data_IF_167217988720
#
_entry.id   IF_167217988720
#
_cell.length_a   1.000
_cell.length_b   1.000
_cell.length_c   1.000
_cell.angle_alpha   90.00
_cell.angle_beta   90.00
_cell.angle_gamma   90.00
#
_symmetry.space_group_name_H-M   'P 1'
#
loop_
_entity.id
_entity.type
_entity.pdbx_description
1 polymer ?
#
# COMPACT_ATOMS: atom_id res chain seq x y z
N UNK A 1 19.72 5.88 -10.39
CA UNK A 1 19.74 4.10 -9.91
C UNK A 1 20.21 3.33 -11.09
N UNK A 2 20.36 2.40 -11.33
CA UNK A 2 20.66 1.57 -11.86
C UNK A 2 19.07 0.18 -11.47
N UNK A 3 18.81 -0.05 -12.65
CA UNK A 3 17.51 -0.89 -12.76
C UNK A 3 18.02 -2.37 -13.24
N UNK A 4 17.68 -3.88 -12.46
CA UNK A 4 17.78 -4.64 -13.32
C UNK A 4 17.20 -4.88 -14.74
N UNK A 5 18.69 -5.32 -15.40
CA UNK A 5 18.28 -5.96 -16.81
C UNK A 5 18.48 -4.55 -17.57
N UNK A 6 18.96 -3.52 -17.21
CA UNK A 6 18.64 -2.25 -18.33
C UNK A 6 17.51 -1.29 -17.85
N UNK A 7 16.92 -1.83 -17.21
CA UNK A 7 15.90 -1.16 -17.58
C UNK A 7 15.55 0.54 -16.69
N UNK A 8 14.92 1.12 -17.44
CA UNK A 8 15.07 2.72 -17.20
C UNK A 8 14.56 3.09 -15.72
N UNK A 9 12.78 2.78 -15.36
CA UNK A 9 12.47 2.96 -14.20
C UNK A 9 11.73 1.59 -13.55
N UNK A 10 11.01 1.78 -11.97
CA UNK A 10 10.62 1.10 -11.93
C UNK A 10 9.38 1.74 -11.44
N UNK A 11 7.90 0.35 -11.75
CA UNK A 11 6.37 0.95 -11.92
C UNK A 11 5.50 -0.40 -11.36
N UNK A 12 5.03 -0.22 -9.92
CA UNK A 12 4.53 -1.60 -9.47
C UNK A 12 2.67 -0.48 -8.93
N UNK A 13 2.16 -1.18 -8.70
CA UNK A 13 0.86 -1.35 -7.51
C UNK A 13 0.95 -2.08 -6.43
N UNK A 14 -0.02 -1.21 -5.67
CA UNK A 14 -0.59 -1.79 -4.22
C UNK A 14 -2.18 -1.60 -4.86
N UNK A 15 -2.99 -3.15 -4.33
CA UNK A 15 -4.22 -2.29 -4.83
C UNK A 15 -4.70 -3.06 -3.29
N UNK A 16 -5.26 -1.72 -2.81
CA UNK A 16 -5.85 -2.31 -1.55
C UNK A 16 -7.58 -3.03 -2.16
N UNK A 17 -7.97 -4.09 -1.04
CA UNK A 17 -9.18 -4.78 -1.34
C UNK A 17 -10.60 -4.07 -1.92
N UNK A 18 -10.69 -2.49 -1.30
CA UNK A 18 -12.12 -1.85 -0.79
C UNK A 18 -12.89 -1.93 -2.38
N UNK A 19 -13.86 -2.03 -1.79
CA UNK A 19 -14.75 -1.51 -3.12
C UNK A 19 -15.00 -2.59 -4.39
N UNK A 20 -13.91 -3.57 -4.16
CA UNK A 20 -13.84 -4.92 -5.45
C UNK A 20 -14.69 -5.69 -5.15
N UNK A 21 -15.11 -5.85 -6.30
CA UNK A 21 -16.12 -7.75 -6.56
C UNK A 21 -15.26 -8.45 -7.23
N UNK A 22 -14.98 -9.50 -7.07
CA UNK A 22 -14.48 -10.59 -7.48
C UNK A 22 -14.23 -9.92 -9.33
N UNK A 23 -16.02 -9.90 -9.87
CA UNK A 23 -16.14 -9.40 -11.18
C UNK A 23 -15.01 -8.47 -11.52
N UNK A 24 -14.74 -7.43 -11.03
CA UNK A 24 -13.90 -6.35 -11.40
C UNK A 24 -12.58 -6.78 -10.92
N UNK A 25 -12.18 -7.48 -10.06
CA UNK A 25 -10.90 -8.03 -9.96
C UNK A 25 -10.31 -8.51 -11.02
N UNK A 26 -11.45 -9.57 -11.60
CA UNK A 26 -11.15 -10.24 -12.61
C UNK A 26 -10.27 -9.39 -14.44
N UNK A 27 -11.40 -8.65 -14.26
CA UNK A 27 -10.97 -8.07 -15.51
C UNK A 27 -9.76 -7.11 -15.71
N UNK A 28 -9.52 -6.27 -14.55
CA UNK A 28 -8.49 -5.58 -14.19
C UNK A 28 -7.21 -6.52 -14.39
N UNK A 29 -6.97 -7.41 -13.24
CA UNK A 29 -5.75 -8.43 -13.45
C UNK A 29 -5.57 -9.28 -14.48
N UNK A 30 -6.40 -9.42 -15.37
CA UNK A 30 -6.24 -10.15 -16.59
C UNK A 30 -5.75 -9.03 -17.70
N UNK A 31 -6.10 -7.61 -17.78
CA UNK A 31 -5.41 -6.97 -18.39
C UNK A 31 -4.14 -6.63 -18.02
N UNK A 32 -3.81 -6.84 -16.79
CA UNK A 32 -2.01 -6.27 -16.04
C UNK A 32 -1.32 -7.06 -16.26
N UNK A 33 -2.13 -8.47 -16.46
CA UNK A 33 -0.95 -10.11 -16.54
C UNK A 33 -0.52 -10.05 -17.97
N UNK A 34 -1.83 -9.81 -19.45
CA UNK A 34 -1.72 -9.76 -20.13
C UNK A 34 -0.83 -9.07 -21.11
N UNK A 35 -0.30 -7.52 -20.39
CA UNK A 35 0.49 -6.31 -20.01
C UNK A 35 1.52 -6.61 -19.35
N UNK A 36 2.08 -7.77 -18.98
CA UNK A 36 2.88 -8.48 -18.15
C UNK A 36 3.47 -7.63 -17.10
N UNK A 37 2.23 -6.46 -16.42
CA UNK A 37 2.30 -6.21 -14.96
C UNK A 37 2.73 -7.25 -13.67
N UNK A 38 3.43 -7.48 -12.58
CA UNK A 38 3.27 -8.09 -11.86
C UNK A 38 2.86 -7.21 -10.48
N UNK A 39 1.95 -6.86 -10.26
CA UNK A 39 1.78 -5.83 -8.89
C UNK A 39 1.17 -6.87 -7.36
N UNK A 40 1.09 -5.94 -6.31
CA UNK A 40 0.31 -6.54 -5.18
C UNK A 40 -0.63 -6.87 -5.01
N UNK A 41 -1.42 -7.79 -4.50
CA UNK A 41 -3.21 -7.26 -3.76
C UNK A 41 -3.13 -6.96 -2.57
N UNK A 42 -3.87 -6.40 -2.05
CA UNK A 42 -3.78 -6.56 -0.72
C UNK A 42 -4.89 -7.34 -0.45
N UNK A 43 -5.13 -7.97 0.17
CA UNK A 43 -6.59 -8.76 0.79
C UNK A 43 -7.16 -8.83 2.26
N UNK A 44 -8.33 -8.86 2.55
CA UNK A 44 -8.71 -9.18 3.80
C UNK A 44 -8.60 -11.01 4.07
N UNK A 45 -8.09 -11.46 4.82
CA UNK A 45 -8.03 -12.83 5.46
C UNK A 45 -9.50 -13.21 5.72
N UNK A 46 -10.04 -12.12 6.58
CA UNK A 46 -10.99 -12.59 7.39
C UNK A 46 -12.16 -11.70 6.72
N UNK A 47 -13.65 -11.92 7.00
CA UNK A 47 -14.92 -10.99 6.89
C UNK A 47 -15.17 -10.82 8.18
N UNK A 48 -14.86 -10.98 9.27
CA UNK A 48 -15.58 -10.73 10.82
C UNK A 48 -16.92 -10.21 10.80
N UNK A 49 -16.66 -9.84 11.70
CA UNK A 49 -18.60 -9.96 12.60
C UNK A 49 -19.06 -8.60 12.64
N UNK A 50 -17.93 -7.61 12.96
CA UNK A 50 -18.18 -6.31 13.29
C UNK A 50 -19.06 -5.20 12.23
N UNK A 51 -18.95 -4.45 12.33
CA UNK A 51 -19.97 -3.12 11.45
C UNK A 51 -18.24 -2.91 10.29
N UNK A 52 -18.39 -2.70 9.34
CA UNK A 52 -17.53 -3.20 8.36
C UNK A 52 -17.55 -1.02 7.76
N UNK A 53 -16.51 -0.71 7.65
CA UNK A 53 -15.79 0.68 7.30
C UNK A 53 -15.92 1.01 5.74
N UNK A 54 -16.40 -0.06 5.00
CA UNK A 54 -16.22 -0.27 3.32
C UNK A 54 -16.46 -1.53 3.18
N UNK A 55 -16.61 -2.01 1.94
CA UNK A 55 -17.02 -3.24 1.39
C UNK A 55 -15.96 -4.19 0.38
N UNK A 56 -16.40 -5.43 0.09
CA UNK A 56 -15.46 -6.19 -0.95
C UNK A 56 -15.13 -7.40 -0.50
N UNK A 57 -14.96 -7.97 -1.67
CA UNK A 57 -14.38 -9.96 -1.56
C UNK A 57 -13.24 -9.46 -0.47
N UNK A 58 -13.43 -10.60 0.58
CA UNK A 58 -12.67 -11.15 1.51
C UNK A 58 -12.10 -12.46 1.20
N UNK A 59 -11.07 -12.81 1.52
CA UNK A 59 -10.71 -14.56 1.34
C UNK A 59 -11.32 -15.56 2.24
N UNK A 60 -12.23 -15.20 2.94
CA UNK A 60 -13.08 -16.02 3.40
C UNK A 60 -14.24 -16.74 2.62
N UNK A 61 -14.53 -16.12 1.67
CA UNK A 61 -15.37 -16.36 0.29
C UNK A 61 -14.21 -17.15 -0.45
N UNK A 62 -14.89 -18.70 -0.89
CA UNK A 62 -14.01 -19.19 -1.06
C UNK A 62 -13.92 -19.24 -2.83
N UNK A 63 -14.60 -18.49 -3.57
CA UNK A 63 -14.34 -17.98 -5.30
C UNK A 63 -13.37 -16.96 -4.75
N UNK A 64 -13.59 -15.95 -4.00
CA UNK A 64 -12.26 -14.90 -4.19
C UNK A 64 -11.64 -15.33 -3.88
N UNK A 65 -11.13 -16.08 -2.32
CA UNK A 65 -9.92 -16.93 -2.40
C UNK A 65 -8.85 -17.59 -3.50
N UNK A 66 -10.03 -18.33 -4.25
CA UNK A 66 -9.58 -18.96 -5.24
C UNK A 66 -8.72 -18.50 -6.03
N UNK A 67 -9.55 -17.29 -6.32
CA UNK A 67 -9.16 -16.47 -7.70
C UNK A 67 -7.64 -15.26 -7.08
N UNK A 68 -7.80 -15.13 -5.57
CA UNK A 68 -6.18 -14.37 -5.34
C UNK A 68 -5.37 -15.50 -5.31
N UNK A 69 -5.17 -17.12 -4.89
CA UNK A 69 -4.20 -17.59 -5.40
C UNK A 69 -3.82 -17.91 -6.79
N UNK A 70 -4.74 -17.94 -7.52
CA UNK A 70 -4.22 -17.91 -8.78
C UNK A 70 -3.42 -16.97 -9.20
N UNK A 71 -3.94 -15.71 -8.70
CA UNK A 71 -2.72 -14.22 -9.06
C UNK A 71 -1.55 -14.96 -8.63
N UNK A 72 -1.57 -15.14 -7.38
CA UNK A 72 -0.03 -15.68 -6.35
C UNK A 72 0.92 -16.60 -7.39
N UNK A 73 0.01 -17.96 -7.86
CA UNK A 73 0.44 -18.76 -9.04
C UNK A 73 1.19 -17.90 -10.23
N UNK A 74 0.29 -16.88 -10.69
CA UNK A 74 0.62 -16.06 -11.79
C UNK A 74 1.73 -15.09 -11.43
N UNK A 75 2.25 -15.34 -10.44
CA UNK A 75 3.93 -14.12 -9.87
C UNK A 75 3.37 -12.78 -8.98
N UNK A 76 2.02 -12.61 -9.12
CA UNK A 76 1.35 -11.37 -8.54
C UNK A 76 1.60 -11.76 -7.18
N UNK A 77 2.33 -10.77 -6.38
CA UNK A 77 2.26 -11.07 -4.54
C UNK A 77 0.97 -10.67 -4.20
N UNK A 78 0.93 -11.41 -2.63
CA UNK A 78 -0.68 -11.55 -2.06
C UNK A 78 0.27 -10.66 -0.99
N UNK A 79 -0.81 -9.01 -0.16
CA UNK A 79 -0.31 -8.36 0.61
C UNK A 79 -1.14 -8.47 1.69
N UNK A 80 -0.87 -7.94 2.50
CA UNK A 80 -1.94 -7.85 3.80
C UNK A 80 -2.70 -6.38 3.55
N UNK A 81 -3.91 -6.90 3.96
CA UNK A 81 -4.81 -5.01 4.26
C UNK A 81 -5.78 -5.57 5.66
N UNK A 82 -5.36 -5.22 6.76
CA UNK A 82 -5.50 -5.72 7.74
C UNK A 82 -6.18 -7.19 8.45
N UNK A 83 -6.83 -7.17 8.88
CA UNK A 83 -7.67 -9.01 9.21
C UNK A 83 -8.79 -8.93 8.84
N UNK A 84 -9.79 -7.63 8.72
CA UNK A 84 -11.02 -7.67 8.42
C UNK A 84 -11.33 -6.12 7.66
N UNK A 85 -12.82 -6.24 7.20
CA UNK A 85 -13.02 -4.92 6.88
C UNK A 85 -13.41 -4.19 8.12
N UNK A 86 -13.55 -4.25 9.09
CA UNK A 86 -13.36 -3.48 10.32
C UNK A 86 -12.76 -3.44 11.48
N UNK A 87 -13.00 -2.52 12.52
CA UNK A 87 -11.54 -2.74 13.76
C UNK A 87 -11.63 -3.87 14.52
N UNK A 88 -10.64 -4.69 14.23
CA UNK A 88 -10.71 -5.44 15.33
C UNK A 88 -9.77 -5.77 16.25
N UNK A 89 -9.77 -6.79 16.78
CA UNK A 89 -9.30 -7.52 17.96
C UNK A 89 -8.41 -7.63 18.27
N UNK A 90 -7.21 -8.02 19.05
CA UNK A 90 -6.00 -8.88 18.63
C UNK A 90 -6.58 -10.29 18.54
N UNK A 91 -7.17 -10.87 18.93
CA UNK A 91 -7.48 -12.34 18.33
C UNK A 91 -8.08 -12.55 17.04
N UNK A 92 -8.61 -11.16 16.40
CA UNK A 92 -9.04 -11.43 15.16
C UNK A 92 -7.99 -11.01 14.41
N UNK A 93 -6.48 -10.40 14.96
CA UNK A 93 -5.53 -9.96 14.15
C UNK A 93 -4.95 -11.03 14.06
N UNK A 94 -4.44 -12.05 15.10
CA UNK A 94 -3.86 -12.94 15.33
C UNK A 94 -4.46 -14.43 14.48
N UNK A 95 -5.96 -14.39 14.06
CA UNK A 95 -6.80 -15.09 13.38
C UNK A 95 -6.25 -14.93 11.89
N UNK A 96 -6.01 -13.41 11.49
CA UNK A 96 -6.28 -12.91 10.36
C UNK A 96 -4.87 -13.77 9.66
N UNK A 97 -3.52 -13.07 10.76
CA UNK A 97 -2.26 -13.67 10.19
C UNK A 97 -2.16 -15.45 9.67
N UNK A 98 -2.81 -15.85 10.56
CA UNK A 98 -3.29 -17.71 10.94
C UNK A 98 -3.78 -18.13 9.33
N UNK A 99 -4.80 -17.37 9.06
CA UNK A 99 -5.40 -17.80 7.95
C UNK A 99 -4.80 -17.18 6.72
N UNK A 100 -3.61 -15.97 6.78
CA UNK A 100 -3.54 -15.81 5.50
C UNK A 100 -2.40 -16.78 5.10
N UNK A 101 -1.42 -17.05 6.33
CA UNK A 101 -0.14 -18.32 6.08
C UNK A 101 -1.12 -19.17 5.73
N UNK A 102 -2.02 -19.79 6.03
CA UNK A 102 -3.40 -21.23 5.63
C UNK A 102 -3.31 -21.10 4.46
N UNK A 103 -3.68 -19.61 3.81
CA UNK A 103 -4.22 -19.49 2.36
C UNK A 103 -3.57 -19.31 1.28
N UNK A 104 -2.01 -18.83 1.40
CA UNK A 104 -0.62 -18.28 0.78
C UNK A 104 0.42 -18.90 0.98
N UNK A 105 0.53 -19.83 1.74
CA UNK A 105 1.90 -20.88 2.29
C UNK A 105 2.77 -19.85 2.59
N UNK A 106 2.35 -19.01 3.96
CA UNK A 106 3.53 -17.99 4.97
C UNK A 106 2.82 -16.59 4.93
N UNK A 107 3.65 -16.11 5.92
CA UNK A 107 3.57 -15.10 6.03
C UNK A 107 3.13 -13.32 5.15
N UNK A 108 2.25 -12.39 5.59
CA UNK A 108 2.30 -11.40 4.16
C UNK A 108 3.73 -10.63 4.30
N UNK A 109 4.43 -10.50 3.45
CA UNK A 109 5.91 -10.02 3.56
C UNK A 109 5.24 -8.01 3.29
N UNK A 110 4.61 -8.03 2.64
CA UNK A 110 3.79 -6.37 2.41
C UNK A 110 2.61 -6.11 2.94
N UNK A 111 2.57 -5.18 3.51
CA UNK A 111 1.00 -4.59 4.11
C UNK A 111 0.62 -3.14 3.92
N UNK A 112 -0.57 -2.82 4.10
CA UNK A 112 -1.43 -1.53 3.80
C UNK A 112 -2.32 -1.50 4.86
N UNK A 113 -2.71 -0.36 5.60
CA UNK A 113 -3.41 -0.40 6.49
C UNK A 113 -4.87 0.28 6.35
N UNK A 114 -6.14 -0.75 6.66
CA UNK A 114 -7.06 -0.16 6.28
C UNK A 114 -7.41 0.85 6.72
N UNK A 115 -8.13 1.78 6.06
CA UNK A 115 -8.83 3.11 6.91
C UNK A 115 -9.67 2.79 8.04
N UNK A 116 -9.45 3.62 9.17
CA UNK A 116 -10.99 4.34 10.32
C UNK A 116 -10.54 3.00 10.87
N UNK A 117 -9.76 1.80 10.86
CA UNK A 117 -9.56 0.59 11.72
C UNK A 117 -8.99 1.13 12.89
N UNK A 118 -9.30 0.61 14.08
CA UNK A 118 -8.56 1.47 15.80
C UNK A 118 -7.26 1.04 16.32
N UNK A 119 -7.53 -0.35 15.26
CA UNK A 119 -6.46 -1.14 15.55
C UNK A 119 -5.15 -0.86 14.68
N UNK A 120 -5.18 0.06 14.02
CA UNK A 120 -3.95 0.45 12.75
C UNK A 120 -2.81 0.96 13.84
N UNK A 121 -2.02 0.64 13.51
CA UNK A 121 -0.58 0.83 14.15
C UNK A 121 0.30 2.22 13.59
N UNK A 122 0.35 3.28 13.96
CA UNK A 122 1.05 4.70 14.26
C UNK A 122 -0.17 5.22 13.22
N UNK A 123 -1.30 5.16 13.37
CA UNK A 123 -2.07 5.78 12.08
C UNK A 123 -2.54 7.16 12.98
N UNK A 124 -3.09 7.99 11.95
CA UNK A 124 -3.66 9.24 12.30
C UNK A 124 -2.44 10.04 12.60
N UNK A 125 -2.05 10.49 14.42
CA UNK A 125 -1.57 11.63 14.89
C UNK A 125 0.00 10.70 15.26
N UNK A 126 -0.38 9.76 15.28
CA UNK A 126 0.70 8.65 14.93
C UNK A 126 1.88 8.45 13.90
N UNK A 127 1.72 8.98 13.41
CA UNK A 127 2.30 9.22 12.17
C UNK A 127 3.01 10.28 11.85
N UNK A 128 2.89 11.02 12.71
CA UNK A 128 4.02 12.51 12.88
C UNK A 128 4.34 12.43 14.35
N UNK A 129 5.13 13.38 14.62
CA UNK A 129 6.12 13.95 15.83
C UNK A 129 6.13 15.15 16.30
N UNK A 130 6.41 15.50 17.43
CA UNK A 130 6.26 16.98 18.09
C UNK A 130 5.83 18.09 17.53
N UNK A 131 6.33 19.17 17.10
CA UNK A 131 5.31 19.98 16.24
C UNK A 131 4.33 19.75 15.23
N UNK A 132 4.93 18.65 14.37
CA UNK A 132 4.18 18.09 13.23
C UNK A 132 3.05 17.37 13.62
N UNK A 133 3.21 16.77 14.63
CA UNK A 133 2.16 16.22 15.16
C UNK A 133 0.89 17.01 15.75
N UNK A 134 1.58 18.45 16.65
CA UNK A 134 0.28 19.55 16.87
C UNK A 134 -0.19 19.73 15.99
N UNK A 135 0.53 20.12 14.59
CA UNK A 135 0.19 20.93 13.29
C UNK A 135 -1.06 19.93 12.63
N UNK A 136 -0.71 18.64 12.42
CA UNK A 136 -1.75 17.74 12.34
C UNK A 136 -2.87 17.77 13.22
N UNK A 137 -2.89 17.64 14.07
CA UNK A 137 -3.92 17.59 15.16
C UNK A 137 -4.88 18.51 14.91
N UNK A 138 -4.19 19.94 15.15
CA UNK A 138 -4.73 21.06 15.13
C UNK A 138 -5.69 21.22 13.09
N UNK A 139 -4.61 20.55 12.15
CA UNK A 139 -5.24 20.62 10.77
C UNK A 139 -6.78 19.87 10.78
N UNK A 140 -6.55 18.61 11.70
CA UNK A 140 -7.61 17.29 11.51
C UNK A 140 -9.04 17.73 12.62
N UNK A 141 -8.98 19.26 13.52
CA UNK A 141 -9.78 19.51 14.15
C UNK A 141 -9.60 18.23 15.43
N UNK A 142 -8.46 17.85 15.88
CA UNK A 142 -8.17 16.84 17.08
C UNK A 142 -9.21 15.25 16.77
N UNK A 143 -9.26 14.95 15.44
CA UNK A 143 -10.61 14.07 15.79
C UNK A 143 -9.70 12.25 15.44
N UNK A 144 -8.44 12.70 15.08
CA UNK A 144 -7.25 11.28 15.18
C UNK A 144 -6.02 11.35 16.44
N UNK A 145 -6.81 11.97 17.25
CA UNK A 145 -5.94 11.97 18.70
C UNK A 145 -6.23 11.14 19.62
N UNK A 146 -5.05 10.20 19.42
CA UNK A 146 -5.14 9.19 20.62
C UNK A 146 -5.92 7.71 19.88
N UNK A 147 -6.59 7.98 18.95
CA UNK A 147 -7.79 6.90 18.18
C UNK A 147 -7.18 5.87 18.08
N UNK A 148 -6.03 5.32 17.73
CA UNK A 148 -5.01 3.81 16.69
C UNK A 148 -4.31 3.53 18.11
N UNK A 149 -4.58 2.15 18.03
CA UNK A 149 -4.26 1.50 19.68
C UNK A 149 -3.10 0.51 18.84
N UNK A 150 -3.37 0.01 17.92
CA UNK A 150 -2.38 -1.46 17.68
C UNK A 150 -1.12 -0.65 18.09
N UNK A 151 -0.14 -0.13 18.11
CA UNK A 151 1.20 0.08 18.45
C UNK A 151 1.53 0.45 20.04
N UNK A 152 -0.02 0.53 20.60
CA UNK A 152 -0.09 0.83 22.30
C UNK A 152 0.04 -0.72 23.13
N UNK A 153 1.12 -0.64 23.51
CA UNK A 153 1.30 -1.95 24.27
C UNK A 153 0.47 -1.89 25.45
N UNK A 154 -0.13 -3.06 26.06
CA UNK A 154 -1.36 -2.69 26.67
C UNK A 154 -2.49 -2.76 26.13
N UNK A 155 -3.09 -2.54 25.22
CA UNK A 155 -4.15 -2.26 24.82
C UNK A 155 -5.03 -2.93 24.19
N UNK A 156 -6.12 -3.71 24.33
CA UNK A 156 -6.86 -4.82 24.05
C UNK A 156 -6.42 -4.95 22.19
N UNK A 157 -6.65 -3.77 21.51
CA UNK A 157 -6.42 -4.13 20.14
C UNK A 157 -4.52 -3.92 19.89
N UNK A 158 -3.58 -3.84 20.65
CA UNK A 158 -2.33 -4.12 20.42
C UNK A 158 -1.88 -5.39 19.74
N UNK A 159 -1.45 -5.41 18.29
CA UNK A 159 -0.37 -6.30 17.80
C UNK A 159 0.94 -6.25 17.28
N UNK A 160 1.63 -5.12 18.25
CA UNK A 160 3.03 -4.59 17.79
C UNK A 160 3.89 -5.69 17.38
N UNK A 161 3.88 -6.51 18.19
CA UNK A 161 4.37 -7.55 18.46
C UNK A 161 4.12 -8.58 17.04
N UNK A 162 3.23 -8.88 16.35
CA UNK A 162 2.84 -9.47 15.33
C UNK A 162 3.52 -8.88 13.96
N UNK A 163 3.40 -7.67 14.25
CA UNK A 163 3.44 -6.79 13.03
C UNK A 163 4.92 -6.59 12.78
N UNK A 164 5.83 -6.54 13.94
CA UNK A 164 7.24 -6.93 13.89
C UNK A 164 8.02 -8.27 13.62
N UNK A 165 6.70 -9.56 14.12
CA UNK A 165 6.90 -11.04 13.82
C UNK A 165 6.98 -11.21 11.65
N UNK A 166 5.61 -10.82 11.76
CA UNK A 166 5.16 -11.28 10.07
C UNK A 166 4.85 -10.24 9.81
N UNK A 167 5.18 -8.84 9.44
CA UNK A 167 5.34 -7.78 8.01
C UNK A 167 6.49 -7.35 8.63
N UNK A 168 7.09 -7.60 6.76
CA UNK A 168 8.02 -6.67 6.49
C UNK A 168 8.19 -5.30 6.39
N UNK A 169 7.17 -5.08 5.04
CA UNK A 169 7.20 -3.67 4.84
C UNK A 169 5.53 -3.19 5.04
N UNK A 170 5.71 -2.15 5.75
CA UNK A 170 4.13 -1.56 5.65
C UNK A 170 3.98 -0.51 4.75
N UNK A 171 2.89 0.24 4.27
CA UNK A 171 2.86 1.40 3.53
C UNK A 171 2.71 2.55 4.98
N UNK A 172 3.02 4.19 4.68
CA UNK A 172 2.47 4.61 5.58
C UNK A 172 2.45 6.23 4.76
N UNK A 173 3.20 6.69 4.34
CA UNK A 173 2.46 8.48 3.31
C UNK A 173 2.43 7.85 2.10
N UNK A 174 1.59 8.30 1.55
CA UNK A 174 1.08 8.30 0.15
C UNK A 174 1.53 9.69 -0.38
N UNK A 175 1.37 10.10 -1.78
CA UNK A 175 1.79 11.45 -2.34
C UNK A 175 1.22 11.99 -3.66
N UNK A 176 1.01 12.57 -4.18
CA UNK A 176 0.13 14.00 -5.16
C UNK A 176 1.57 13.25 -6.26
N UNK A 177 2.70 12.70 -5.89
CA UNK A 177 3.90 12.58 -7.20
C UNK A 177 3.96 11.24 -7.49
N UNK A 178 4.25 10.98 -8.76
CA UNK A 178 4.59 9.99 -9.09
C UNK A 178 5.79 8.83 -8.73
N UNK A 179 6.63 10.18 -8.91
CA UNK A 179 8.10 8.96 -8.72
C UNK A 179 8.10 9.03 -6.61
N UNK A 180 7.45 7.99 -6.55
CA UNK A 180 7.49 7.27 -4.99
C UNK A 180 8.73 8.43 -4.30
N UNK A 181 9.93 7.47 -5.50
CA UNK A 181 11.63 7.75 -4.46
C UNK A 181 11.95 8.89 -4.35
N UNK A 182 11.38 9.86 -5.27
CA UNK A 182 11.63 11.49 -4.78
C UNK A 182 10.76 12.27 -4.02
N UNK A 183 9.85 11.75 -3.48
CA UNK A 183 9.08 12.08 -2.47
C UNK A 183 9.48 11.33 -1.13
N UNK A 184 9.69 9.89 -0.87
CA UNK A 184 10.26 9.64 -0.04
C UNK A 184 11.62 8.87 -0.16
N UNK A 185 12.80 9.66 -0.23
CA UNK A 185 14.38 9.00 -1.01
C UNK A 185 14.90 8.25 0.40
N UNK A 186 14.39 7.35 1.89
CA UNK A 186 14.60 7.03 2.10
C UNK A 186 13.88 5.32 2.15
N UNK A 187 12.59 5.38 1.39
CA UNK A 187 12.14 4.37 1.57
C UNK A 187 13.20 2.77 0.92
N UNK A 188 12.99 1.65 1.33
CA UNK A 188 12.13 1.25 2.75
C UNK A 188 13.23 1.77 3.63
N UNK A 189 12.05 2.14 4.87
CA UNK A 189 13.21 2.43 6.33
C UNK A 189 12.78 2.23 7.65
N UNK A 190 13.51 1.48 8.42
CA UNK A 190 13.12 1.44 10.03
C UNK A 190 13.16 2.66 10.42
N UNK A 191 11.88 3.39 11.74
CA UNK A 191 11.66 3.96 12.29
C UNK A 191 11.92 3.65 13.75
N UNK A 192 13.44 3.74 14.05
CA UNK A 192 13.52 3.32 15.39
C UNK A 192 12.65 4.46 16.50
N UNK A 193 11.74 5.38 16.57
CA UNK A 193 10.74 5.83 17.03
C UNK A 193 9.19 4.94 16.75
N UNK A 194 9.09 4.48 16.34
CA UNK A 194 8.00 3.55 16.09
C UNK A 194 8.60 1.71 15.63
N UNK A 195 9.00 1.12 16.61
CA UNK A 195 9.78 0.45 16.84
C UNK A 195 9.00 -0.60 16.39
N UNK A 196 7.82 -1.08 16.47
CA UNK A 196 6.86 -2.10 15.75
C UNK A 196 6.86 -2.24 14.07
N UNK A 197 6.92 -1.67 13.66
CA UNK A 197 7.19 -1.80 11.62
C UNK A 197 9.00 -1.63 10.96
N UNK A 198 9.29 -2.87 10.94
CA UNK A 198 10.18 -3.38 10.45
C UNK A 198 10.72 -2.39 9.45
N UNK A 199 9.83 -1.87 8.27
CA UNK A 199 10.51 -1.28 7.20
C UNK A 199 9.17 -0.58 6.72
N UNK A 200 9.41 0.40 6.67
CA UNK A 200 8.37 1.82 6.02
C UNK A 200 8.62 1.85 4.74
N UNK A 201 7.45 2.29 3.81
CA UNK A 201 7.17 2.48 2.61
C UNK A 201 6.32 3.74 2.21
N UNK A 202 6.31 4.33 1.23
CA UNK A 202 5.38 4.99 0.82
C UNK A 202 5.16 4.82 -0.66
N UNK A 203 3.77 5.65 -1.08
CA UNK A 203 3.01 5.17 -2.33
C UNK A 203 2.58 6.98 -2.97
N UNK A 204 2.32 6.45 -4.60
CA UNK A 204 1.82 7.22 -4.67
C UNK A 204 0.60 7.28 -4.84
N UNK A 205 -0.13 8.31 -4.90
CA UNK A 205 -1.72 8.73 -4.45
C UNK A 205 -2.58 8.09 -6.11
N UNK A 206 -3.23 7.33 -6.06
CA UNK A 206 -4.39 6.53 -7.19
C UNK A 206 -5.26 5.93 -6.73
N UNK A 207 -6.21 6.27 -5.90
CA UNK A 207 -7.08 5.59 -4.94
C UNK A 207 -8.23 5.52 -5.91
N UNK A 208 -8.83 6.44 -7.22
CA UNK A 208 -9.55 5.69 -8.08
C UNK A 208 -9.17 5.65 -9.35
N UNK A 209 -10.05 4.92 -10.30
CA UNK A 209 -9.34 4.85 -11.75
C UNK A 209 -9.26 6.74 -12.48
N UNK A 210 -10.15 7.34 -11.85
CA UNK A 210 -9.87 8.72 -12.19
C UNK A 210 -8.17 9.51 -11.68
N UNK A 211 -8.43 9.51 -10.56
CA UNK A 211 -6.94 9.74 -9.66
C UNK A 211 -5.96 8.86 -10.33
N UNK A 212 -6.05 7.68 -10.93
CA UNK A 212 -4.67 6.66 -10.90
C UNK A 212 -4.67 7.27 -12.39
N UNK A 213 -5.54 7.37 -13.06
CA UNK A 213 -4.72 8.28 -14.69
C UNK A 213 -4.52 8.85 -15.27
N UNK A 214 -4.51 10.19 -13.56
CA UNK A 214 -4.20 11.67 -13.75
C UNK A 214 -2.89 11.25 -13.77
N UNK A 215 -2.64 10.27 -12.03
CA UNK A 215 -1.29 10.23 -11.81
C UNK A 215 -0.25 9.47 -13.09
N UNK A 216 -1.04 8.31 -13.51
CA UNK A 216 0.31 7.68 -14.73
C UNK A 216 0.12 8.36 -16.22
N UNK A 217 -0.47 9.99 -16.11
CA UNK A 217 -0.78 10.33 -17.44
C UNK A 217 0.98 10.70 -18.26
N UNK A 218 0.73 10.90 -19.49
CA UNK A 218 2.00 10.95 -20.45
C UNK A 218 3.39 11.14 -19.93
N UNK A 219 2.99 12.51 -19.73
CA UNK A 219 4.06 13.28 -19.09
C UNK A 219 4.55 12.88 -17.50
N UNK A 220 4.36 12.70 -17.03
CA UNK A 220 4.52 11.98 -15.35
C UNK A 220 5.06 11.02 -15.75
N UNK A 221 4.58 9.74 -16.53
CA UNK A 221 5.49 8.78 -16.78
C UNK A 221 6.72 8.84 -17.91
N UNK A 222 6.40 9.92 -18.60
CA UNK A 222 7.96 10.61 -19.53
C UNK A 222 8.77 11.09 -18.32
N UNK A 223 8.25 11.83 -17.24
CA UNK A 223 8.90 12.40 -15.96
C UNK A 223 9.88 11.04 -15.11
N UNK A 224 9.09 10.19 -15.08
CA UNK A 224 9.36 8.88 -14.27
C UNK A 224 10.73 8.24 -14.70
N UNK A 225 10.69 8.12 -16.40
CA UNK A 225 11.12 7.69 -16.85
C UNK A 225 12.79 8.29 -16.86
N UNK A 226 12.70 9.86 -17.59
CA UNK A 226 13.63 10.78 -17.34
C UNK A 226 14.69 10.75 -16.38
N UNK A 227 13.91 10.79 -14.96
CA UNK A 227 14.39 10.85 -13.62
C UNK A 227 14.82 9.26 -12.65
N UNK A 228 14.78 8.49 -13.71
CA UNK A 228 14.92 6.98 -13.37
C UNK A 228 14.35 6.41 -12.43
N UNK A 229 13.51 7.19 -12.24
CA UNK A 229 12.90 7.11 -10.42
C UNK A 229 11.80 5.69 -10.32
N UNK A 230 10.85 5.56 -9.24
CA UNK A 230 10.31 4.39 -9.13
C UNK A 230 8.68 4.99 -8.68
N UNK A 231 7.93 4.20 -9.56
CA UNK A 231 6.45 4.47 -8.66
C UNK A 231 5.99 2.90 -8.12
N UNK A 232 5.74 3.21 -6.49
CA UNK A 232 4.68 2.28 -6.46
C UNK A 232 3.15 2.90 -5.64
N UNK A 233 2.55 2.65 -6.63
CA UNK A 233 0.96 3.16 -6.87
C UNK A 233 0.13 2.62 -5.79
N UNK A 234 -0.76 3.68 -4.98
CA UNK A 234 -1.87 3.22 -4.13
C UNK A 234 -3.36 3.19 -5.04
N UNK A 235 -4.11 2.11 -5.16
CA UNK A 235 -5.09 2.22 -5.65
C UNK A 235 -5.89 1.09 -4.86
N UNK A 236 -7.55 1.46 -5.68
CA UNK A 236 -8.74 0.64 -5.42
C UNK A 236 -9.28 -0.02 -6.78
N UNK A 237 -8.63 -1.10 -6.99
CA UNK A 237 -9.32 -1.46 -8.59
C UNK A 237 -10.55 -1.74 -8.42
N UNK A 238 -11.61 -1.83 -7.23
CA UNK A 238 -13.04 -1.36 -7.07
C UNK A 238 -13.33 -0.16 -7.35
N UNK A 239 -12.70 0.57 -7.51
CA UNK A 239 -13.24 2.03 -8.14
C UNK A 239 -13.01 2.98 -9.21
N UNK A 240 -14.38 2.71 -9.96
CA UNK A 240 -14.63 2.91 -11.16
C UNK A 240 -13.60 2.38 -12.58
N UNK A 241 -12.22 1.00 -12.11
CA UNK A 241 -11.79 0.66 -13.36
C UNK A 241 -12.52 -0.26 -14.04
N UNK A 242 -13.67 -0.60 -13.50
CA UNK A 242 -14.59 -1.68 -14.62
C UNK A 242 -15.91 -0.90 -14.08
N UNK A 243 -16.83 -0.79 -15.54
CA UNK A 243 -18.29 -0.27 -15.54
C UNK A 243 -19.40 -1.49 -15.29
N UNK A 244 -19.19 -2.35 -14.86
CA UNK A 244 -20.00 -3.78 -15.57
C UNK A 244 -19.97 -4.60 -16.63
N UNK A 245 -19.09 -3.73 -17.68
CA UNK A 245 -19.62 -4.57 -19.01
C UNK A 245 -17.65 -4.29 -19.99
N UNK A 246 -16.85 -3.02 -19.37
CA UNK A 246 -16.28 -3.05 -19.82
C UNK A 246 -14.74 -2.11 -18.68
N UNK A 247 -13.60 -2.05 -18.99
CA UNK A 247 -12.40 -1.48 -18.27
C UNK A 247 -12.34 0.00 -18.74
N UNK A 248 -11.71 0.50 -17.92
CA UNK A 248 -12.27 2.33 -17.72
C UNK A 248 -10.86 2.89 -19.41
N UNK A 249 -11.65 3.20 -20.45
CA UNK A 249 -10.84 3.67 -21.43
C UNK A 249 -9.21 4.28 -21.28
N UNK A 250 -9.48 4.91 -20.60
CA UNK A 250 -8.09 5.78 -20.49
C UNK A 250 -7.01 4.69 -19.42
N UNK A 251 -7.30 4.33 -18.68
CA UNK A 251 -6.63 3.24 -18.01
C UNK A 251 -5.94 2.22 -18.78
N UNK A 252 -6.99 1.21 -19.72
CA UNK A 252 -6.54 0.72 -20.57
C UNK A 252 -5.30 1.36 -21.60
N UNK A 253 -5.48 2.61 -21.79
CA UNK A 253 -4.51 3.09 -22.85
C UNK A 253 -3.21 3.63 -22.36
N UNK A 254 -3.10 4.05 -21.18
CA UNK A 254 -2.30 4.47 -20.59
C UNK A 254 -1.77 3.17 -20.07
N UNK A 255 -1.97 1.92 -19.16
CA UNK A 255 -1.28 0.86 -18.81
C UNK A 255 -0.96 0.20 -20.36
N UNK A 256 -1.23 0.20 -21.51
CA UNK A 256 -0.92 0.00 -22.78
C UNK A 256 0.47 0.61 -23.30
N UNK A 257 0.04 1.83 -23.25
CA UNK A 257 1.54 2.36 -23.42
C UNK A 257 2.84 2.45 -22.25
N UNK A 258 2.52 2.28 -21.26
CA UNK A 258 3.72 2.14 -20.09
C UNK A 258 4.29 1.14 -20.17
N UNK A 259 3.42 0.04 -20.48
CA UNK A 259 3.87 -1.72 -20.99
C UNK A 259 4.92 -1.80 -22.06
N UNK A 260 5.00 -0.73 -22.77
CA UNK A 260 5.60 -0.78 -23.87
C UNK A 260 7.09 0.00 -23.77
N UNK A 261 7.30 0.80 -22.26
CA UNK A 261 7.98 1.46 -21.72
C UNK A 261 9.33 0.45 -21.33
N UNK A 262 10.66 1.23 -21.25
CA UNK A 262 11.76 0.21 -20.45
C UNK A 262 11.29 -0.05 -19.32
N UNK A 263 10.55 -0.25 -18.86
CA UNK A 263 10.03 -0.20 -16.96
C UNK A 263 10.52 -1.31 -16.25
N UNK A 264 10.97 -1.77 -15.13
CA UNK A 264 10.51 -2.83 -14.57
C UNK A 264 9.46 -2.87 -13.46
N UNK A 265 8.52 -3.91 -13.77
CA UNK A 265 7.04 -4.18 -13.24
C UNK A 265 7.24 -5.41 -12.62
N UNK A 266 7.39 -5.11 -11.29
CA UNK A 266 7.18 -6.14 -10.33
C UNK A 266 6.43 -5.86 -8.99
N UNK A 267 6.31 -7.08 -8.39
CA UNK A 267 5.37 -6.72 -6.84
C UNK A 267 6.14 -5.46 -6.15
N UNK A 268 5.34 -5.23 -5.39
CA UNK A 268 5.72 -4.00 -4.37
C UNK A 268 7.05 -4.79 -3.50
N UNK A 269 6.94 -5.93 -3.01
CA UNK A 269 8.21 -7.02 -2.23
C UNK A 269 9.56 -6.69 -3.22
N UNK A 270 9.65 -6.96 -4.06
CA UNK A 270 10.56 -7.02 -5.07
C UNK A 270 11.14 -5.94 -4.87
N UNK A 271 10.36 -5.19 -5.54
CA UNK A 271 11.37 -3.89 -5.94
C UNK A 271 11.62 -2.85 -4.27
N UNK A 272 10.82 -3.11 -3.24
CA UNK A 272 11.45 -2.52 -1.89
C UNK A 272 12.53 -3.49 -1.61
N UNK A 273 12.54 -5.04 -1.80
CA UNK A 273 13.93 -5.71 -1.94
C UNK A 273 15.44 -5.71 -2.16
N UNK A 274 14.87 -4.76 -3.44
CA UNK A 274 16.42 -4.36 -4.45
C UNK A 274 15.96 -3.29 -3.93
N UNK A 275 15.87 -1.93 -3.25
CA UNK A 275 15.86 -1.07 -3.08
C UNK A 275 16.72 -1.31 -1.51
N UNK A 276 16.57 -1.71 -0.90
CA UNK A 276 16.91 -2.47 0.68
C UNK A 276 18.41 -2.94 0.05
N UNK A 277 18.28 -3.72 -0.72
CA UNK A 277 19.80 -4.44 -1.19
C UNK A 277 20.59 -3.30 -1.72
N UNK A 278 20.37 -2.09 -2.41
CA UNK A 278 21.28 -1.12 -2.78
C UNK A 278 21.17 -0.34 -1.71
N UNK A 279 21.18 -0.57 -0.78
CA UNK A 279 21.51 0.54 0.70
C UNK A 279 22.20 0.05 1.73
N UNK A 280 22.86 -1.55 1.08
CA UNK A 280 23.36 -2.37 2.59
C UNK A 280 22.80 -3.48 3.19
N UNK A 281 21.35 -3.41 2.56
CA UNK A 281 20.58 -4.43 3.68
C UNK A 281 19.71 -3.48 4.56
N UNK A 282 19.87 -2.12 5.02
CA UNK A 282 19.68 -1.42 6.30
C UNK A 282 19.67 -0.19 5.73
N UNK A 283 18.53 0.11 6.20
CA UNK A 283 17.89 1.84 6.49
C UNK A 283 17.57 2.21 7.21
N UNK A 284 17.95 3.18 8.69
CA UNK A 284 17.31 3.30 9.55
C UNK A 284 17.36 4.84 9.39
N UNK A 285 15.79 5.24 9.42
CA UNK A 285 15.56 6.90 9.44
C UNK A 285 16.25 7.99 10.54
N UNK A 286 17.09 8.42 10.48
CA UNK A 286 17.60 9.80 11.26
C UNK A 286 16.68 10.81 11.75
N UNK A 287 16.53 10.94 12.89
CA UNK A 287 15.65 11.98 13.41
C UNK A 287 14.89 13.31 12.45
N UNK A 288 15.86 13.61 11.99
CA UNK A 288 16.10 14.62 11.16
C UNK A 288 15.52 14.06 9.77
N UNK A 289 15.57 13.44 9.08
CA UNK A 289 14.96 12.95 8.11
C UNK A 289 13.70 12.68 8.15
N UNK A 290 13.37 11.81 9.84
CA UNK A 290 11.36 11.75 9.84
C UNK A 290 11.06 13.21 10.08
N UNK A 291 11.58 14.04 10.57
CA UNK A 291 10.76 15.42 10.81
C UNK A 291 10.69 16.14 9.38
N UNK A 292 11.21 15.90 8.40
CA UNK A 292 11.68 15.81 6.71
C UNK A 292 10.59 15.78 5.72
N UNK A 293 10.22 14.05 6.29
CA UNK A 293 8.91 13.07 5.41
C UNK A 293 7.92 13.39 6.10
N UNK A 294 7.69 13.97 7.65
CA UNK A 294 6.56 14.35 8.55
C UNK A 294 6.03 15.65 7.85
N UNK A 295 6.64 16.22 7.26
CA UNK A 295 6.26 17.67 7.18
C UNK A 295 6.21 17.77 5.62
N UNK A 296 6.81 17.04 4.45
CA UNK A 296 6.68 16.74 3.19
C UNK A 296 5.00 16.18 3.41
N UNK A 297 4.50 15.06 3.98
CA UNK A 297 3.28 14.66 3.78
C UNK A 297 2.67 15.75 4.47
N UNK A 298 2.32 15.92 5.62
CA UNK A 298 1.72 17.67 5.94
C UNK A 298 1.64 18.58 5.04
N UNK A 299 2.47 18.88 3.83
CA UNK A 299 2.34 19.92 3.33
C UNK A 299 1.08 19.14 2.36
N UNK A 300 1.67 18.04 1.71
CA UNK A 300 0.11 17.23 0.85
C UNK A 300 -0.75 17.13 1.21
N UNK A 301 -0.56 16.75 2.62
CA UNK A 301 -2.32 16.75 2.81
C UNK A 301 -2.81 18.33 2.57
N UNK A 302 -2.38 19.28 3.22
CA UNK A 302 -2.81 20.86 3.00
C UNK A 302 -3.02 21.02 1.89
N UNK A 303 -2.52 20.71 0.90
CA UNK A 303 -2.60 20.92 -0.53
C UNK A 303 -3.73 20.11 -1.18
N UNK A 304 -3.59 18.71 -0.90
CA UNK A 304 -4.53 17.68 -2.35
C UNK A 304 -5.99 17.45 -0.51
N UNK A 305 -5.77 17.50 0.25
CA UNK A 305 -6.62 17.25 0.99
C UNK A 305 -6.58 15.66 1.80
N UNK A 306 -6.38 14.54 0.95
CA UNK A 306 -6.38 12.88 1.68
C UNK A 306 -5.20 12.46 1.25
N UNK A 307 -4.76 11.85 2.29
CA UNK A 307 -3.41 10.77 2.20
C UNK A 307 -3.19 9.74 3.54
#
# INVERSE_FOLDING_TARGET
MEWPDGKAFAFTVFDDPDSQTLAAGREVYALLADLGFRTTKGVWPLRGDGKPSDHGGTCAEPDYRAWVQELQRRGFEVGLHNATLHTSERAQTELGFAKFAEYFGGDPVTMAQHYYCDENIYWGDGRVSGANRLFYNALTRWQNRGRFHGGLAGHPQFWGDLCQQHVRYMRNFTYAEINTLRACPYMPYHDAARPYVNYWFASAEGATADAFVTRIGEAQVERLEAEGGACIMYTHFGLGFWDGQKLHPRFVKLMTRLARRKGWFVPVRQLLDYLLAQRGGESILQPAQRRELERRWLVHKVRYGNA
#
